data_IF_871906656417
#
_entry.id   IF_871906656417
#
_cell.length_a   1.000
_cell.length_b   1.000
_cell.length_c   1.000
_cell.angle_alpha   90.00
_cell.angle_beta   90.00
_cell.angle_gamma   90.00
#
_symmetry.space_group_name_H-M   'P 1'
#
loop_
_entity.id
_entity.type
_entity.pdbx_description
1 polymer ?
#
# COMPACT_ATOMS: atom_id res chain seq x y z
N UNK A 1 9.90 22.36 13.98
CA UNK A 1 8.94 21.65 13.44
C UNK A 1 7.62 21.32 14.45
N UNK A 2 7.79 21.18 15.90
CA UNK A 2 6.12 21.18 16.36
C UNK A 2 5.29 22.17 16.17
N UNK A 3 5.72 23.18 16.63
CA UNK A 3 4.44 24.69 15.81
C UNK A 3 3.40 24.55 14.29
N UNK A 4 4.81 23.80 13.38
CA UNK A 4 4.68 23.62 12.03
C UNK A 4 3.36 21.92 11.73
N UNK A 5 3.94 21.08 12.80
CA UNK A 5 3.88 19.85 12.75
C UNK A 5 1.88 20.04 13.19
N UNK A 6 1.56 20.68 13.83
CA UNK A 6 0.43 21.35 14.39
C UNK A 6 -0.54 21.78 13.28
N UNK A 7 0.03 22.99 12.35
CA UNK A 7 -0.60 23.37 12.02
C UNK A 7 -1.30 22.42 10.68
N UNK A 8 -0.21 21.52 10.31
CA UNK A 8 0.25 20.61 9.24
C UNK A 8 -1.45 19.74 8.99
N UNK A 9 -1.61 19.17 10.38
CA UNK A 9 -2.55 18.27 11.11
C UNK A 9 -3.87 19.26 10.54
N UNK A 10 -3.54 20.40 11.54
CA UNK A 10 -5.02 20.97 10.94
C UNK A 10 -5.45 21.23 9.90
N UNK A 11 -4.65 21.77 9.05
CA UNK A 11 -4.09 21.78 7.35
C UNK A 11 -5.04 20.21 6.58
N UNK A 12 -4.37 19.32 6.48
CA UNK A 12 -4.66 18.09 6.38
C UNK A 12 -6.05 17.88 6.28
N UNK A 13 -6.77 18.22 7.97
CA UNK A 13 -8.28 17.37 8.27
C UNK A 13 -8.98 18.48 7.26
N UNK A 14 -8.42 19.97 7.18
CA UNK A 14 -9.15 20.71 6.53
C UNK A 14 -9.48 20.43 5.18
N UNK A 15 -8.05 20.21 4.25
CA UNK A 15 -8.37 19.87 2.98
C UNK A 15 -9.11 18.24 2.97
N UNK A 16 -9.09 17.60 4.11
CA UNK A 16 -9.97 16.23 4.26
C UNK A 16 -11.43 16.59 4.09
N UNK A 17 -11.96 17.41 4.72
CA UNK A 17 -13.45 17.78 4.54
C UNK A 17 -14.01 18.57 2.62
N UNK A 18 -13.15 18.60 1.93
CA UNK A 18 -13.10 19.29 0.42
C UNK A 18 -12.56 17.44 -0.47
N UNK A 19 -11.97 16.57 0.55
CA UNK A 19 -11.63 15.53 -0.04
C UNK A 19 -12.26 13.97 0.79
N UNK A 20 -12.91 13.49 0.17
CA UNK A 20 -13.34 12.61 1.78
C UNK A 20 -12.05 11.11 1.64
N UNK A 21 -11.43 10.67 0.48
CA UNK A 21 -10.37 9.78 0.14
C UNK A 21 -8.74 10.41 0.72
N UNK A 22 -9.08 11.71 1.24
CA UNK A 22 -7.94 12.18 1.56
C UNK A 22 -6.66 11.73 2.97
N UNK A 23 -7.77 11.54 3.88
CA UNK A 23 -7.78 11.07 5.13
C UNK A 23 -7.57 9.61 5.25
N UNK A 24 -6.78 8.74 5.45
CA UNK A 24 -6.54 7.16 5.61
C UNK A 24 -7.15 6.91 7.17
N UNK A 25 -6.17 7.71 7.70
CA UNK A 25 -6.58 7.62 9.78
C UNK A 25 -6.47 8.86 10.14
N UNK A 26 -6.89 9.08 11.44
CA UNK A 26 -7.20 9.73 12.15
C UNK A 26 -7.48 9.30 13.62
N UNK A 27 -6.66 9.70 14.51
CA UNK A 27 -6.46 9.25 16.07
C UNK A 27 -5.89 10.53 16.70
N UNK A 28 -6.24 11.65 16.70
CA UNK A 28 -5.58 13.17 17.15
C UNK A 28 -6.39 13.09 18.21
N UNK A 29 -6.19 14.41 18.31
CA UNK A 29 -7.46 15.49 19.34
C UNK A 29 -8.84 16.07 18.68
N UNK A 30 -9.75 15.51 19.46
CA UNK A 30 -11.16 15.45 18.75
C UNK A 30 -11.61 16.60 18.13
N UNK A 31 -10.97 17.59 19.38
CA UNK A 31 -11.13 19.43 18.65
C UNK A 31 -10.54 20.05 17.84
N UNK A 32 -9.58 19.25 16.74
CA UNK A 32 -8.89 19.66 15.87
C UNK A 32 -9.40 19.19 14.51
N UNK A 33 -10.56 18.19 14.73
CA UNK A 33 -11.34 18.17 13.55
C UNK A 33 -11.88 19.56 13.20
N UNK A 34 -12.09 19.45 11.53
CA UNK A 34 -12.87 20.47 11.52
C UNK A 34 -14.29 20.56 11.72
N UNK A 35 -15.05 21.81 12.30
CA UNK A 35 -16.11 22.05 12.60
C UNK A 35 -17.10 21.88 11.52
N UNK A 36 -17.62 20.88 10.88
CA UNK A 36 -18.63 21.06 9.67
C UNK A 36 -18.34 21.94 8.66
N UNK A 37 -17.56 21.71 7.74
CA UNK A 37 -17.14 22.69 6.43
C UNK A 37 -18.26 22.33 5.51
N UNK A 38 -18.94 22.85 5.82
CA UNK A 38 -20.30 22.35 4.28
C UNK A 38 -20.62 23.35 3.16
N UNK A 39 -19.34 23.68 3.01
CA UNK A 39 -18.82 24.67 2.07
C UNK A 39 -18.27 23.65 0.50
N UNK A 40 -18.90 24.03 -0.84
CA UNK A 40 -17.61 23.53 -2.37
C UNK A 40 -16.12 24.49 -1.44
N UNK A 41 -15.41 23.20 -2.31
CA UNK A 41 -14.09 23.85 -2.92
C UNK A 41 -14.14 24.84 -4.17
N UNK A 42 -13.67 26.30 -3.41
CA UNK A 42 -13.54 27.21 -4.50
C UNK A 42 -12.77 28.20 -4.25
N UNK A 43 -12.79 29.30 -5.06
CA UNK A 43 -11.51 29.85 -5.01
C UNK A 43 -10.97 30.83 -3.75
N UNK A 44 -12.08 31.41 -3.39
CA UNK A 44 -11.86 31.84 -1.42
C UNK A 44 -11.01 30.53 -0.85
N UNK A 45 -11.61 29.21 -0.59
CA UNK A 45 -11.06 28.24 -0.11
C UNK A 45 -9.68 27.79 -0.71
N UNK A 46 -9.63 27.96 -1.68
CA UNK A 46 -8.47 27.67 -2.50
C UNK A 46 -7.00 28.38 -2.04
N UNK A 47 -7.44 29.97 -2.14
CA UNK A 47 -6.31 31.19 -1.53
C UNK A 47 -5.83 31.09 -0.16
N UNK A 48 -7.07 30.70 0.65
CA UNK A 48 -6.82 30.38 1.86
C UNK A 48 -6.05 28.86 2.62
N UNK A 49 -6.42 27.83 1.78
CA UNK A 49 -5.26 26.76 2.10
C UNK A 49 -4.00 26.56 1.26
N UNK A 50 -3.78 27.46 -0.09
CA UNK A 50 -2.79 28.26 -0.66
C UNK A 50 -1.83 28.45 0.15
N UNK A 51 -2.48 29.69 0.79
CA UNK A 51 -1.44 30.62 1.78
C UNK A 51 -1.33 30.05 2.64
N UNK A 52 -2.12 28.79 3.24
CA UNK A 52 -1.38 28.24 4.79
C UNK A 52 -0.65 27.15 4.20
N UNK A 53 -0.45 26.47 3.22
CA UNK A 53 0.51 25.79 3.20
C UNK A 53 2.16 25.78 2.48
N UNK A 54 1.72 27.07 1.40
CA UNK A 54 3.19 27.69 1.25
C UNK A 54 3.74 28.35 2.60
N UNK A 55 2.76 28.89 3.53
CA UNK A 55 3.44 29.47 5.22
C UNK A 55 4.06 28.69 5.60
N UNK A 56 3.70 27.33 5.56
CA UNK A 56 4.04 26.05 6.36
C UNK A 56 5.44 25.81 5.78
N UNK A 57 5.45 25.32 4.06
CA UNK A 57 6.69 25.19 3.77
C UNK A 57 7.97 26.73 3.69
N UNK A 58 7.64 27.28 3.72
CA UNK A 58 8.30 28.31 4.37
C UNK A 58 8.99 28.32 5.42
N UNK A 59 7.91 28.42 6.66
CA UNK A 59 8.56 27.96 7.68
C UNK A 59 9.61 26.62 8.04
N UNK A 60 9.29 25.75 7.15
CA UNK A 60 10.44 24.82 6.91
C UNK A 60 11.75 24.70 6.40
N UNK A 61 11.36 25.41 5.09
CA UNK A 61 12.82 25.64 4.77
C UNK A 61 13.72 26.70 5.38
N UNK A 62 12.93 27.71 6.22
CA UNK A 62 13.91 28.37 7.58
C UNK A 62 14.62 27.38 8.53
N UNK A 63 14.33 26.18 8.60
CA UNK A 63 14.22 25.27 9.94
C UNK A 63 15.75 24.27 8.76
N UNK A 64 15.83 24.67 7.68
CA UNK A 64 16.89 23.78 6.85
C UNK A 64 18.25 23.87 7.15
N UNK A 65 18.64 24.99 8.01
CA UNK A 65 20.14 24.78 8.64
C UNK A 65 20.72 24.92 9.98
N UNK A 66 19.42 23.98 10.68
CA UNK A 66 19.05 23.79 11.94
C UNK A 66 20.50 22.10 12.01
N UNK A 67 21.18 22.76 13.14
CA UNK A 67 21.86 21.73 13.31
C UNK A 67 21.14 20.59 13.30
N UNK A 68 20.36 19.54 13.24
CA UNK A 68 19.65 18.45 13.24
C UNK A 68 20.38 17.21 13.42
N UNK A 69 19.43 16.25 15.04
CA UNK A 69 20.12 14.78 14.83
C UNK A 69 19.64 14.26 13.46
N UNK A 70 20.37 12.97 13.06
CA UNK A 70 19.51 12.08 12.10
C UNK A 70 18.01 11.61 12.04
N UNK A 71 17.47 11.70 13.36
CA UNK A 71 15.72 11.39 13.41
C UNK A 71 15.00 12.80 13.23
N UNK A 72 15.91 13.77 13.57
CA UNK A 72 15.12 15.55 13.24
C UNK A 72 14.99 15.18 11.66
N UNK A 73 16.51 15.06 11.05
CA UNK A 73 16.08 15.20 9.73
C UNK A 73 15.30 14.05 8.95
N UNK A 74 14.87 13.11 9.18
CA UNK A 74 14.22 12.15 8.44
C UNK A 74 12.94 12.99 8.92
N UNK A 75 12.67 13.46 10.03
CA UNK A 75 11.40 14.08 10.48
C UNK A 75 11.19 15.72 10.02
N UNK A 76 12.20 16.13 9.30
CA UNK A 76 12.03 17.69 8.52
C UNK A 76 11.27 17.22 7.40
N UNK A 77 12.42 15.74 6.57
CA UNK A 77 11.79 15.36 4.52
C UNK A 77 10.51 15.04 5.24
N UNK A 78 10.31 14.13 6.03
CA UNK A 78 9.12 13.88 6.47
C UNK A 78 7.66 14.69 5.95
N UNK A 79 7.70 15.94 7.09
CA UNK A 79 7.11 16.82 7.13
C UNK A 79 6.63 17.70 6.08
N UNK A 80 7.73 17.78 5.93
CA UNK A 80 8.43 18.94 4.18
C UNK A 80 7.86 18.34 2.75
N UNK A 81 7.94 16.83 2.88
CA UNK A 81 7.15 16.09 1.60
C UNK A 81 5.74 15.61 1.56
N UNK A 82 5.50 15.52 3.11
CA UNK A 82 3.61 15.47 3.66
C UNK A 82 3.14 16.95 3.34
N UNK A 83 4.01 18.26 3.88
CA UNK A 83 3.19 19.37 2.99
C UNK A 83 3.21 19.72 1.28
N UNK A 84 4.01 18.97 0.92
CA UNK A 84 4.17 18.86 -1.27
C UNK A 84 2.49 18.18 -1.14
N UNK A 85 2.69 17.53 -0.57
CA UNK A 85 1.19 16.21 -0.89
C UNK A 85 -0.05 16.85 -0.66
N UNK A 86 -0.19 17.65 0.32
CA UNK A 86 -1.22 18.77 0.79
C UNK A 86 -1.53 20.12 -0.15
N UNK A 87 -0.19 20.81 -0.59
CA UNK A 87 0.07 21.18 -1.62
C UNK A 87 -0.66 21.35 -2.45
N UNK A 88 -0.48 19.92 -3.29
CA UNK A 88 -0.70 19.45 -4.56
C UNK A 88 -2.06 19.10 -4.66
N UNK A 89 -2.47 18.62 -3.29
CA UNK A 89 -3.85 18.05 -3.58
C UNK A 89 -5.01 19.38 -3.51
N UNK A 90 -4.44 20.75 -2.65
CA UNK A 90 -5.19 22.17 -2.90
C UNK A 90 -5.22 22.48 -4.34
N UNK A 91 -4.22 21.90 -5.21
CA UNK A 91 -4.28 22.83 -6.80
C UNK A 91 -5.23 22.06 -7.46
N UNK A 92 -4.94 20.57 -6.89
CA UNK A 92 -6.30 19.39 -7.88
C UNK A 92 -7.51 19.89 -7.80
N UNK A 93 -8.12 19.78 -6.19
CA UNK A 93 -8.98 20.35 -5.91
C UNK A 93 -9.46 21.44 -6.99
N UNK A 94 -8.72 22.38 -6.66
CA UNK A 94 -8.86 23.41 -7.74
C UNK A 94 -8.73 23.55 -9.02
N UNK A 95 -8.66 22.27 -9.74
CA UNK A 95 -8.86 21.83 -10.94
C UNK A 95 -7.85 21.47 -11.93
N UNK A 96 -6.87 21.88 -11.63
CA UNK A 96 -5.24 21.50 -11.84
C UNK A 96 -5.06 20.24 -12.05
N UNK A 97 -4.85 19.42 -13.54
CA UNK A 97 -4.59 18.02 -13.65
C UNK A 97 -3.15 17.96 -13.97
N UNK A 98 -2.49 17.17 -13.20
CA UNK A 98 -1.30 16.58 -13.88
C UNK A 98 -1.48 15.35 -14.26
N UNK A 99 0.10 15.19 -15.14
CA UNK A 99 0.18 14.29 -15.84
C UNK A 99 0.30 13.07 -14.81
N UNK A 100 0.49 11.85 -14.95
CA UNK A 100 0.59 10.41 -14.26
C UNK A 100 2.35 11.26 -13.61
N UNK A 101 3.40 11.18 -14.03
CA UNK A 101 4.85 11.38 -13.93
C UNK A 101 4.66 12.26 -12.82
N UNK A 102 4.36 13.88 -13.13
CA UNK A 102 3.72 14.67 -11.98
C UNK A 102 3.19 14.34 -10.93
N UNK A 103 2.41 13.90 -10.96
CA UNK A 103 1.38 13.54 -9.97
C UNK A 103 2.08 12.66 -8.95
N UNK A 104 2.68 11.46 -9.63
CA UNK A 104 3.24 10.26 -8.83
C UNK A 104 4.95 10.83 -8.01
N UNK A 105 4.90 11.79 -8.45
CA UNK A 105 6.22 12.57 -8.16
C UNK A 105 5.72 13.35 -6.67
N UNK A 106 4.94 14.14 -7.33
CA UNK A 106 4.58 15.13 -6.66
C UNK A 106 3.29 15.01 -5.03
N UNK A 107 2.48 13.44 -5.05
CA UNK A 107 2.18 12.86 -4.13
C UNK A 107 3.15 11.91 -3.64
N UNK A 108 3.85 10.99 -4.11
CA UNK A 108 4.39 9.75 -3.62
C UNK A 108 5.82 10.20 -3.44
N UNK A 109 6.64 11.31 -4.22
CA UNK A 109 7.74 11.30 -3.75
C UNK A 109 8.69 9.67 -4.68
N UNK A 110 8.07 9.51 -6.03
CA UNK A 110 8.74 8.42 -6.36
C UNK A 110 8.43 8.38 -8.21
N UNK A 111 9.56 8.27 -8.77
CA UNK A 111 9.69 7.72 -9.89
C UNK A 111 9.09 5.81 -10.58
N UNK A 112 8.19 6.89 -11.39
CA UNK A 112 7.05 5.13 -12.07
C UNK A 112 7.98 4.77 -13.60
N UNK A 113 8.89 3.71 -13.21
CA UNK A 113 9.50 3.01 -14.26
C UNK A 113 8.26 2.95 -15.15
N UNK A 114 9.20 2.83 -16.42
CA UNK A 114 7.78 2.05 -17.80
C UNK A 114 8.73 1.20 -18.78
N UNK A 115 7.30 0.34 -18.68
CA UNK A 115 7.53 -1.12 -19.41
C UNK A 115 6.68 -0.91 -20.72
N UNK A 116 7.56 -1.79 -22.22
CA UNK A 116 7.33 -1.73 -23.13
C UNK A 116 6.05 -3.21 -23.16
N UNK A 117 5.73 -3.35 -24.19
CA UNK A 117 4.85 -4.51 -24.65
C UNK A 117 5.48 -5.85 -24.38
N UNK A 118 6.96 -5.75 -24.83
CA UNK A 118 7.56 -7.08 -24.70
C UNK A 118 8.42 -7.29 -23.46
N UNK A 119 8.24 -6.55 -22.71
CA UNK A 119 8.27 -6.88 -21.19
C UNK A 119 7.32 -7.98 -20.63
N UNK A 120 5.64 -7.42 -20.91
CA UNK A 120 4.96 -8.23 -20.58
C UNK A 120 4.86 -9.47 -21.39
N UNK A 121 4.87 -9.26 -22.99
CA UNK A 121 4.85 -10.61 -23.81
C UNK A 121 6.24 -11.66 -22.97
N UNK A 122 6.82 -11.33 -22.38
CA UNK A 122 8.01 -12.50 -22.09
C UNK A 122 7.12 -13.22 -21.04
N UNK A 123 6.60 -12.65 -20.08
CA UNK A 123 6.16 -13.22 -19.09
C UNK A 123 4.69 -14.29 -19.41
N UNK A 124 3.57 -13.14 -20.05
CA UNK A 124 2.79 -14.19 -21.01
C UNK A 124 3.18 -14.95 -21.54
N UNK A 125 4.19 -15.51 -22.37
CA UNK A 125 4.49 -16.75 -22.82
C UNK A 125 5.22 -17.55 -21.94
N UNK A 126 5.65 -17.39 -21.18
CA UNK A 126 6.26 -18.17 -20.30
C UNK A 126 5.06 -18.91 -19.42
N UNK A 127 3.94 -17.97 -19.10
CA UNK A 127 2.53 -18.86 -18.60
C UNK A 127 1.64 -19.54 -19.63
N UNK A 128 1.67 -18.80 -20.88
CA UNK A 128 1.52 -19.83 -21.66
C UNK A 128 2.23 -21.40 -21.83
N UNK A 129 3.20 -21.28 -21.76
CA UNK A 129 4.10 -23.13 -21.73
C UNK A 129 3.96 -23.81 -20.67
N UNK A 130 3.26 -23.20 -19.21
CA UNK A 130 3.59 -23.76 -18.15
C UNK A 130 2.12 -23.84 -17.73
N UNK A 131 0.96 -23.23 -17.89
CA UNK A 131 -0.24 -23.44 -17.68
C UNK A 131 -1.01 -24.49 -18.38
N UNK A 132 -1.65 -25.38 -17.73
CA UNK A 132 -2.60 -26.88 -17.96
C UNK A 132 -3.51 -25.97 -19.00
N UNK A 133 -3.95 -27.33 -20.28
CA UNK A 133 -5.06 -26.57 -20.90
C UNK A 133 -4.78 -26.02 -22.60
N UNK A 134 -5.49 -25.85 -23.46
CA UNK A 134 -5.33 -25.09 -24.44
C UNK A 134 -6.35 -23.75 -24.29
N UNK A 135 -6.13 -22.99 -25.41
CA UNK A 135 -7.03 -21.36 -25.99
C UNK A 135 -6.19 -20.93 -24.49
N UNK A 136 -6.82 -19.39 -24.95
CA UNK A 136 -6.20 -18.20 -23.64
C UNK A 136 -5.50 -18.48 -22.75
N UNK A 137 -4.33 -17.55 -22.71
CA UNK A 137 -3.31 -17.80 -21.57
C UNK A 137 -4.64 -17.44 -19.87
N UNK A 138 -5.20 -16.06 -20.18
CA UNK A 138 -6.05 -15.59 -19.20
C UNK A 138 -6.99 -16.50 -18.46
N UNK A 139 -7.51 -17.22 -19.43
CA UNK A 139 -8.80 -18.35 -19.51
C UNK A 139 -8.45 -19.31 -18.60
N UNK A 140 -7.17 -19.99 -18.83
CA UNK A 140 -6.26 -21.37 -18.12
C UNK A 140 -5.75 -21.06 -16.81
N UNK A 141 -5.45 -19.25 -16.97
CA UNK A 141 -4.88 -18.73 -15.72
C UNK A 141 -6.36 -18.94 -14.58
N UNK A 142 -7.23 -18.83 -15.17
CA UNK A 142 -8.32 -18.54 -14.07
C UNK A 142 -8.77 -19.52 -13.57
N UNK A 143 -9.07 -20.71 -14.36
CA UNK A 143 -9.41 -22.18 -14.51
C UNK A 143 -8.60 -22.70 -13.44
N UNK A 144 -7.03 -22.49 -13.61
CA UNK A 144 -5.99 -22.71 -12.58
C UNK A 144 -5.96 -22.40 -11.46
N UNK A 145 -6.49 -20.95 -11.02
CA UNK A 145 -6.38 -20.79 -9.74
C UNK A 145 -7.43 -21.36 -9.21
N UNK A 146 -8.85 -21.20 -9.75
CA UNK A 146 -9.98 -21.88 -9.35
C UNK A 146 -9.65 -23.36 -8.58
N UNK A 147 -8.54 -23.85 -8.78
CA UNK A 147 -8.58 -25.53 -7.87
C UNK A 147 -8.00 -25.10 -6.25
N UNK A 148 -7.56 -23.65 -6.46
CA UNK A 148 -7.41 -23.51 -5.16
C UNK A 148 -8.17 -22.33 -4.14
N UNK A 149 -9.14 -22.34 -4.73
CA UNK A 149 -10.16 -21.48 -3.86
C UNK A 149 -10.38 -22.05 -2.97
N UNK A 150 -10.39 -21.34 -1.65
CA UNK A 150 -10.50 -21.45 -0.43
C UNK A 150 -12.52 -21.77 -0.04
N UNK A 151 -12.64 -23.06 0.41
CA UNK A 151 -14.29 -22.99 0.99
C UNK A 151 -14.72 -22.12 1.39
N UNK A 152 -15.79 -21.61 1.39
CA UNK A 152 -16.75 -20.29 2.15
C UNK A 152 -16.65 -20.39 3.91
N UNK A 153 -16.87 -21.75 3.97
CA UNK A 153 -17.17 -22.04 5.10
C UNK A 153 -15.63 -22.73 5.76
N UNK A 154 -14.22 -22.40 5.63
CA UNK A 154 -12.76 -23.05 5.69
C UNK A 154 -12.03 -21.67 6.01
N UNK A 155 -12.55 -20.36 5.39
CA UNK A 155 -12.14 -18.87 5.31
C UNK A 155 -11.43 -18.76 6.62
N UNK A 156 -12.38 -18.77 7.93
CA UNK A 156 -12.12 -17.95 8.89
C UNK A 156 -11.26 -19.07 9.69
N UNK A 157 -11.12 -20.12 9.51
CA UNK A 157 -9.80 -20.92 10.18
C UNK A 157 -8.78 -20.99 9.52
N UNK A 158 -8.48 -20.54 8.13
CA UNK A 158 -7.25 -20.97 7.01
C UNK A 158 -6.46 -19.26 7.81
N UNK A 159 -7.72 -18.58 7.99
CA UNK A 159 -7.16 -16.89 8.05
C UNK A 159 -6.47 -16.78 9.54
N UNK A 160 -7.30 -17.66 10.55
CA UNK A 160 -6.83 -17.60 11.75
C UNK A 160 -5.55 -17.97 11.68
N UNK A 161 -5.12 -19.10 11.10
CA UNK A 161 -3.85 -19.59 10.92
C UNK A 161 -2.98 -18.71 10.43
N UNK A 162 -3.24 -18.25 9.73
CA UNK A 162 -2.26 -17.51 8.44
C UNK A 162 -1.78 -15.84 9.85
N UNK A 163 -2.89 -15.66 9.91
CA UNK A 163 -2.63 -14.84 11.05
C UNK A 163 -2.25 -15.13 11.96
N UNK A 164 -2.21 -16.31 12.79
CA UNK A 164 -0.98 -16.98 14.15
C UNK A 164 0.43 -16.90 13.96
N UNK A 165 0.48 -17.16 12.75
CA UNK A 165 1.85 -17.62 11.91
C UNK A 165 2.28 -16.05 11.59
N UNK A 166 1.91 -15.37 11.36
CA UNK A 166 2.55 -13.97 10.78
C UNK A 166 2.51 -13.66 11.92
N UNK A 167 2.18 -13.49 12.55
CA UNK A 167 2.54 -12.63 14.08
C UNK A 167 3.56 -13.21 14.60
N UNK A 168 3.86 -14.81 15.01
CA UNK A 168 4.51 -15.76 15.70
C UNK A 168 5.64 -15.09 15.09
N UNK A 169 6.42 -15.06 13.53
CA UNK A 169 7.28 -14.93 12.94
C UNK A 169 7.67 -13.26 13.38
N UNK A 170 6.64 -12.16 13.30
CA UNK A 170 6.76 -10.93 13.58
C UNK A 170 7.06 -10.58 15.11
N UNK A 171 6.12 -10.92 15.89
CA UNK A 171 7.34 -10.81 17.27
C UNK A 171 8.37 -11.48 17.60
N UNK A 172 9.26 -12.35 16.95
CA UNK A 172 10.69 -12.85 17.45
C UNK A 172 11.40 -11.80 17.05
N UNK A 173 11.47 -10.76 15.99
CA UNK A 173 12.22 -9.61 16.14
C UNK A 173 11.82 -8.21 16.09
N UNK A 174 10.62 -7.90 16.28
CA UNK A 174 9.65 -6.76 16.31
C UNK A 174 8.88 -6.34 17.71
N UNK A 175 9.62 -5.93 18.73
CA UNK A 175 8.65 -5.46 19.88
C UNK A 175 7.38 -4.94 19.78
N UNK A 176 6.26 -4.85 20.11
CA UNK A 176 4.87 -4.48 19.91
C UNK A 176 4.58 -3.55 20.59
N UNK A 177 3.79 -2.53 20.70
CA UNK A 177 3.07 -2.23 21.73
C UNK A 177 2.21 -3.51 22.90
N UNK A 178 2.37 -3.28 24.21
CA UNK A 178 1.72 -4.49 24.85
C UNK A 178 0.09 -4.48 24.50
N UNK A 179 -0.75 -3.67 24.27
CA UNK A 179 -2.16 -3.79 24.12
C UNK A 179 -2.31 -3.54 22.00
N UNK A 180 -1.55 -3.99 21.33
CA UNK A 180 -1.80 -3.77 20.11
C UNK A 180 -2.67 -5.17 19.66
N UNK A 181 -3.83 -5.05 19.07
CA UNK A 181 -4.93 -5.86 18.38
C UNK A 181 -5.15 -5.08 17.63
N UNK A 182 -6.00 -6.41 16.58
CA UNK A 182 -6.97 -6.46 15.70
C UNK A 182 -8.29 -7.47 15.41
N UNK A 183 -9.25 -6.85 15.25
CA UNK A 183 -10.53 -7.84 14.79
C UNK A 183 -10.03 -7.94 13.35
N UNK A 184 -10.74 -8.95 12.98
CA UNK A 184 -11.41 -9.40 11.48
C UNK A 184 -13.02 -9.55 11.20
N UNK A 185 -13.35 -8.89 10.13
CA UNK A 185 -14.49 -8.49 9.86
C UNK A 185 -14.67 -9.44 8.33
N UNK A 186 -15.16 -10.21 7.98
CA UNK A 186 -15.89 -10.30 6.85
C UNK A 186 -17.05 -9.47 5.89
N UNK A 187 -17.41 -8.68 5.29
CA UNK A 187 -17.94 -8.18 4.45
C UNK A 187 -18.01 -8.04 3.03
N UNK A 188 -18.99 -7.66 2.57
CA UNK A 188 -19.53 -7.83 1.71
C UNK A 188 -19.88 -6.50 0.66
N UNK A 189 -20.06 -6.38 -0.78
CA UNK A 189 -20.21 -4.70 -1.22
C UNK A 189 -19.56 -3.95 -1.28
N UNK A 190 -18.12 -4.58 -1.06
CA UNK A 190 -16.97 -3.01 -0.77
C UNK A 190 -15.90 -3.02 -2.11
N UNK A 191 -15.80 -1.78 -2.43
CA UNK A 191 -14.65 -1.32 -3.82
C UNK A 191 -13.42 -2.31 -3.50
N UNK A 192 -12.90 -2.93 -2.56
CA UNK A 192 -11.95 -3.33 -1.76
C UNK A 192 -11.63 -4.61 -1.79
N UNK A 193 -10.55 -5.56 -1.69
CA UNK A 193 -10.50 -7.11 -1.57
C UNK A 193 -10.03 -7.01 0.00
N UNK A 194 -9.53 -6.82 0.80
CA UNK A 194 -9.17 -6.40 2.07
C UNK A 194 -8.74 -4.85 2.36
N UNK A 195 -8.76 -4.48 3.95
CA UNK A 195 -8.89 -3.37 3.79
C UNK A 195 -8.32 -2.94 5.89
N UNK A 196 -7.20 -2.21 6.08
CA UNK A 196 -7.31 -2.35 7.86
C UNK A 196 -7.37 -1.11 7.66
N UNK A 197 -8.73 -0.95 8.52
CA UNK A 197 -8.72 0.56 9.40
C UNK A 197 -8.44 0.84 10.30
N UNK A 198 -7.17 1.71 10.68
CA UNK A 198 -6.35 1.78 11.72
C UNK A 198 -7.31 2.92 12.39
N UNK A 199 -7.78 2.39 13.81
CA UNK A 199 -8.48 3.33 15.34
C UNK A 199 -7.90 4.32 15.77
N UNK A 200 -6.47 3.75 15.87
CA UNK A 200 -5.62 4.39 17.37
C UNK A 200 -6.01 3.58 18.24
N UNK A 201 -4.92 4.10 19.11
CA UNK A 201 -4.70 2.98 20.44
C UNK A 201 -4.10 1.27 20.06
N UNK A 202 -3.21 1.18 19.69
CA UNK A 202 -3.10 0.44 18.58
C UNK A 202 -3.90 -1.19 18.57
N UNK A 203 -5.04 -0.38 17.90
CA UNK A 203 -6.32 -0.70 17.41
C UNK A 203 -6.50 -0.35 15.76
N UNK A 204 -6.76 -2.25 14.98
CA UNK A 204 -7.24 -2.16 13.77
C UNK A 204 -8.11 -2.74 13.78
N UNK A 205 -9.36 -2.69 12.64
CA UNK A 205 -10.66 -3.71 11.79
C UNK A 205 -9.91 -3.64 10.50
N UNK A 206 -9.47 -4.92 10.24
CA UNK A 206 -9.44 -5.27 9.07
C UNK A 206 -10.65 -5.88 8.88
N UNK A 207 -10.94 -5.47 7.76
CA UNK A 207 -12.28 -6.01 6.85
C UNK A 207 -11.51 -6.64 5.34
N UNK A 208 -12.24 -7.92 5.38
CA UNK A 208 -11.61 -9.06 4.13
C UNK A 208 -12.66 -9.16 2.96
N UNK A 209 -13.30 -8.75 2.30
CA UNK A 209 -14.68 -8.56 1.41
C UNK A 209 -14.47 -10.09 0.68
N UNK A 210 -15.56 -10.40 0.27
CA UNK A 210 -15.94 -12.41 0.21
C UNK A 210 -17.12 -11.90 -1.03
N UNK A 211 -17.28 -10.71 -1.72
CA UNK A 211 -18.24 -10.31 -3.27
C UNK A 211 -17.15 -11.61 -4.22
N UNK A 212 -15.78 -12.02 -3.71
CA UNK A 212 -14.93 -12.46 -4.98
C UNK A 212 -14.48 -13.60 -4.44
N UNK A 213 -14.38 -14.77 -5.13
CA UNK A 213 -13.56 -16.36 -4.40
C UNK A 213 -12.19 -15.87 -3.63
N UNK A 214 -11.65 -15.73 -2.85
CA UNK A 214 -10.24 -16.08 -2.11
C UNK A 214 -9.88 -17.46 -2.22
N UNK A 215 -8.28 -16.99 -2.64
CA UNK A 215 -7.25 -18.36 -2.94
C UNK A 215 -6.81 -18.11 -2.40
N UNK A 216 -6.08 -20.04 -1.37
CA UNK A 216 -5.16 -19.70 -0.89
C UNK A 216 -3.76 -19.29 -0.68
N UNK A 217 -3.23 -18.80 -1.59
CA UNK A 217 -2.15 -17.12 -1.37
C UNK A 217 -2.60 -16.18 -0.94
N UNK A 218 -3.76 -15.73 -0.83
CA UNK A 218 -4.34 -14.66 0.00
C UNK A 218 -4.36 -14.61 1.00
N UNK A 219 -4.58 -15.53 1.86
CA UNK A 219 -4.32 -16.28 3.08
C UNK A 219 -3.42 -15.51 3.75
N UNK A 220 -2.10 -15.64 3.44
CA UNK A 220 -0.87 -15.06 3.88
C UNK A 220 -0.46 -13.90 3.34
N UNK A 221 -0.80 -13.65 2.45
CA UNK A 221 -0.91 -11.93 1.58
C UNK A 221 -1.40 -11.17 2.76
N UNK A 222 -3.12 -11.66 2.54
CA UNK A 222 -4.30 -10.30 3.43
C UNK A 222 -3.19 -10.02 5.06
N UNK A 223 -2.91 -11.53 5.57
CA UNK A 223 -3.30 -12.02 7.24
C UNK A 223 -1.64 -11.11 7.41
N UNK A 224 -0.63 -10.95 6.54
CA UNK A 224 1.44 -10.11 6.32
C UNK A 224 0.98 -8.81 6.11
N UNK A 225 -0.07 -8.37 5.45
CA UNK A 225 -0.51 -6.89 4.36
C UNK A 225 -0.85 -6.60 5.55
N UNK A 226 -2.23 -6.74 5.64
CA UNK A 226 -3.08 -5.89 6.39
C UNK A 226 -2.55 -6.12 8.13
N UNK A 227 -1.89 -7.45 8.25
CA UNK A 227 -1.66 -7.43 9.94
C UNK A 227 -0.14 -7.31 10.50
N UNK A 228 0.27 -8.61 10.41
CA UNK A 228 1.71 -8.85 10.84
C UNK A 228 2.80 -9.33 9.94
N UNK A 229 3.25 -8.74 9.34
CA UNK A 229 3.84 -7.12 9.69
C UNK A 229 3.66 -6.14 8.79
N UNK A 230 2.39 -6.01 8.24
CA UNK A 230 2.01 -5.01 7.12
C UNK A 230 1.65 -3.79 8.17
N UNK A 231 0.34 -3.57 7.66
CA UNK A 231 -0.74 -2.02 7.87
C UNK A 231 -0.80 -1.96 9.34
N UNK A 232 -1.02 -3.12 10.20
CA UNK A 232 -1.49 -3.17 11.49
C UNK A 232 -0.08 -2.49 12.20
N UNK A 233 0.92 -3.56 12.24
CA UNK A 233 2.29 -2.99 12.79
C UNK A 233 3.19 -1.31 12.26
N UNK A 234 3.20 -1.31 11.00
CA UNK A 234 3.62 -0.07 10.99
C UNK A 234 2.89 1.43 11.55
N UNK A 235 1.43 1.05 11.43
CA UNK A 235 1.13 2.13 11.98
C UNK A 235 0.32 2.04 13.58
N UNK A 236 1.01 0.88 14.17
CA UNK A 236 1.39 0.52 15.65
C UNK A 236 2.37 1.69 16.12
N UNK A 237 3.62 1.24 15.40
CA UNK A 237 4.79 1.13 15.77
C UNK A 237 4.79 3.01 15.50
N UNK A 238 4.53 3.66 14.30
CA UNK A 238 4.45 4.83 13.90
C UNK A 238 3.77 5.64 15.53
N UNK A 239 2.40 5.16 15.91
CA UNK A 239 1.74 5.88 16.72
C UNK A 239 2.49 5.42 18.13
N UNK A 240 3.36 4.74 18.62
CA UNK A 240 4.08 4.12 19.68
C UNK A 240 5.33 4.81 19.60
N UNK A 241 6.35 4.74 18.84
CA UNK A 241 7.15 5.56 18.55
C UNK A 241 6.99 6.90 18.94
N UNK A 242 6.89 7.62 17.64
CA UNK A 242 6.52 8.83 17.17
C UNK A 242 5.21 9.76 17.94
N UNK A 243 4.00 9.27 17.79
CA UNK A 243 3.35 10.35 18.69
C UNK A 243 3.40 10.24 19.83
N UNK A 244 2.90 8.88 20.65
CA UNK A 244 3.40 8.93 21.81
C UNK A 244 4.44 8.92 22.90
N UNK A 245 5.92 8.56 22.29
CA UNK A 245 6.81 8.57 22.82
C UNK A 245 7.50 9.70 22.75
N UNK A 246 7.70 10.44 21.49
CA UNK A 246 8.00 11.61 21.17
C UNK A 246 7.07 13.26 20.83
N UNK A 247 6.40 12.67 21.09
CA UNK A 247 4.96 14.27 20.97
C UNK A 247 4.81 14.45 19.42
N UNK A 248 5.05 13.57 18.74
CA UNK A 248 5.27 14.47 17.11
C UNK A 248 3.83 14.03 16.69
N UNK A 249 3.00 15.30 16.85
CA UNK A 249 1.06 14.98 16.64
C UNK A 249 0.70 14.98 14.85
N UNK A 250 1.69 15.30 14.13
CA UNK A 250 1.52 14.96 12.86
C UNK A 250 1.93 13.44 12.46
N UNK A 251 2.22 12.54 13.37
CA UNK A 251 1.91 10.98 13.13
C UNK A 251 0.59 10.72 13.93
N UNK A 252 -0.47 11.49 14.28
CA UNK A 252 -1.79 11.33 14.10
C UNK A 252 -3.25 11.17 13.09
N UNK A 253 -2.37 11.71 12.06
CA UNK A 253 -2.81 11.61 10.99
C UNK A 253 -2.02 11.08 9.39
N UNK A 254 -3.01 10.09 8.74
CA UNK A 254 -2.29 9.59 7.93
C UNK A 254 -2.88 9.75 6.57
N UNK A 255 -2.28 10.47 5.77
CA UNK A 255 -2.61 11.06 4.18
C UNK A 255 -2.52 9.81 3.38
N UNK A 256 -3.72 9.66 2.36
CA UNK A 256 -3.75 8.33 1.75
C UNK A 256 -2.93 8.99 0.29
N UNK A 257 -3.16 9.61 0.04
CA UNK A 257 -2.55 10.49 -1.12
C UNK A 257 -1.36 11.53 -0.83
N UNK A 258 -0.44 10.11 -0.46
CA UNK A 258 1.07 10.89 0.00
C UNK A 258 2.17 9.93 0.18
N UNK A 259 3.77 10.54 0.46
CA UNK A 259 4.60 9.52 0.39
C UNK A 259 4.67 8.66 1.31
N UNK A 260 4.16 8.78 2.37
CA UNK A 260 3.68 7.63 3.48
C UNK A 260 2.99 6.55 3.06
N UNK A 261 2.32 6.89 1.98
CA UNK A 261 1.00 5.49 1.47
C UNK A 261 2.14 4.86 0.70
N UNK A 262 3.13 5.19 -0.05
CA UNK A 262 3.87 4.23 -0.72
C UNK A 262 4.65 3.29 0.34
N UNK A 263 5.25 4.32 1.17
CA UNK A 263 6.21 3.21 2.24
C UNK A 263 5.21 2.40 2.60
N UNK A 264 3.71 3.04 3.33
CA UNK A 264 3.11 2.09 3.67
C UNK A 264 2.80 1.14 2.82
N UNK A 265 2.18 0.89 1.93
CA UNK A 265 1.91 -0.48 1.07
C UNK A 265 3.36 -1.13 0.70
N UNK A 266 4.46 0.01 0.68
CA UNK A 266 5.86 -1.24 -0.08
C UNK A 266 5.98 -2.02 1.02
N UNK A 267 5.87 -1.81 2.33
CA UNK A 267 6.61 -2.28 3.43
C UNK A 267 5.27 -3.14 3.60
N UNK A 268 4.42 -3.04 3.24
CA UNK A 268 3.04 -3.88 3.89
C UNK A 268 3.51 -5.32 2.43
N UNK A 269 3.56 -5.45 1.31
CA UNK A 269 3.60 -5.51 0.35
C UNK A 269 5.02 -6.60 0.60
N UNK A 270 6.36 -6.13 0.48
CA UNK A 270 7.73 -6.93 0.88
C UNK A 270 7.59 -7.20 1.95
N UNK A 271 6.63 -7.12 3.50
CA UNK A 271 7.05 -7.71 5.03
C UNK A 271 6.19 -9.04 4.52
N UNK A 272 5.53 -9.54 3.44
CA UNK A 272 5.54 -11.15 3.17
C UNK A 272 6.49 -12.20 2.69
N UNK A 273 7.67 -11.17 1.95
CA UNK A 273 8.77 -11.29 1.99
C UNK A 273 9.66 -11.62 2.87
N UNK A 274 9.66 -10.52 4.01
CA UNK A 274 10.53 -10.61 5.14
C UNK A 274 10.04 -11.48 6.45
N UNK A 275 8.43 -11.84 6.47
CA UNK A 275 7.87 -12.89 7.28
C UNK A 275 8.36 -14.04 6.56
N UNK A 276 8.22 -14.45 5.06
CA UNK A 276 8.37 -15.97 4.87
C UNK A 276 9.48 -15.83 3.86
N UNK A 277 10.75 -16.21 3.60
CA UNK A 277 11.80 -15.81 3.07
C UNK A 277 12.07 -17.40 2.51
N UNK A 278 12.07 -17.22 0.93
CA UNK A 278 12.69 -18.06 0.31
C UNK A 278 11.06 -19.19 -0.02
N UNK A 279 11.52 -20.63 0.30
CA UNK A 279 10.45 -21.72 0.37
C UNK A 279 9.64 -21.75 1.38
N UNK A 280 10.15 -21.20 2.44
CA UNK A 280 8.72 -21.01 4.02
C UNK A 280 7.70 -20.63 3.61
N UNK A 281 7.05 -19.75 2.82
CA UNK A 281 5.96 -19.70 2.52
C UNK A 281 4.90 -20.63 2.11
N UNK A 282 5.47 -21.32 0.91
CA UNK A 282 4.90 -22.33 0.22
C UNK A 282 5.67 -23.56 1.34
N UNK A 283 6.37 -23.94 1.80
CA UNK A 283 6.33 -24.64 2.68
C UNK A 283 5.04 -25.17 3.82
N UNK A 284 4.71 -23.57 4.36
CA UNK A 284 3.92 -23.53 5.92
C UNK A 284 2.52 -23.48 4.94
N UNK A 285 2.07 -23.38 3.85
CA UNK A 285 0.65 -23.15 3.24
C UNK A 285 0.40 -24.44 2.74
N UNK A 286 1.09 -25.22 2.50
CA UNK A 286 0.96 -26.67 1.62
C UNK A 286 1.43 -27.90 3.44
N UNK A 287 1.72 -27.64 4.47
CA UNK A 287 1.75 -28.56 5.69
C UNK A 287 0.37 -27.98 6.43
N UNK A 288 0.07 -26.39 6.32
CA UNK A 288 -0.95 -26.25 7.19
C UNK A 288 -2.14 -25.49 6.85
N UNK A 289 -1.93 -24.58 5.61
CA UNK A 289 -3.16 -24.10 4.89
C UNK A 289 -4.09 -25.01 4.28
N UNK A 290 -3.16 -25.21 3.21
CA UNK A 290 -3.96 -26.35 2.40
C UNK A 290 -5.14 -27.37 3.16
N UNK A 291 -4.16 -28.26 4.33
CA UNK A 291 -5.25 -29.10 4.87
C UNK A 291 -5.98 -28.71 5.67
N UNK A 292 -6.30 -27.33 6.46
CA UNK A 292 -7.37 -26.59 6.80
C UNK A 292 -8.23 -26.17 5.73
N UNK A 293 -7.69 -26.11 4.55
CA UNK A 293 -9.06 -25.50 2.94
C UNK A 293 -9.52 -26.72 2.75
N UNK A 294 -8.63 -28.18 3.20
CA UNK A 294 -9.34 -29.02 2.17
C UNK A 294 -8.75 -29.33 0.94
N UNK A 295 -7.63 -28.48 0.92
CA UNK A 295 -7.27 -28.50 -1.21
C UNK A 295 -6.32 -29.51 -1.28
N UNK A 296 -5.85 -29.88 -2.39
CA UNK A 296 -4.85 -30.69 -2.59
C UNK A 296 -3.28 -29.94 -2.92
N UNK A 297 -2.55 -30.29 -2.60
CA UNK A 297 -0.62 -29.74 -2.75
C UNK A 297 -0.24 -29.53 -3.86
N UNK A 298 -0.53 -31.07 -4.73
CA UNK A 298 0.36 -31.44 -5.86
C UNK A 298 0.72 -30.58 -6.25
N UNK A 299 -0.13 -29.68 -7.18
CA UNK A 299 0.14 -28.51 -7.87
C UNK A 299 0.60 -27.12 -7.88
N UNK A 300 0.68 -27.42 -6.59
CA UNK A 300 1.54 -26.39 -5.07
C UNK A 300 2.55 -25.18 -6.23
N UNK A 301 3.39 -26.05 -6.18
CA UNK A 301 4.42 -25.54 -6.50
C UNK A 301 4.61 -24.66 -7.97
N UNK A 302 3.46 -25.45 -9.06
CA UNK A 302 3.15 -24.84 -9.94
C UNK A 302 2.30 -23.39 -10.03
N UNK A 303 1.77 -23.63 -9.26
CA UNK A 303 0.65 -22.41 -8.20
C UNK A 303 1.24 -21.29 -8.34
N UNK A 304 2.37 -21.19 -6.80
CA UNK A 304 3.63 -20.27 -6.39
C UNK A 304 4.34 -19.97 -7.94
N UNK A 305 4.86 -20.69 -8.42
CA UNK A 305 5.76 -20.22 -9.96
C UNK A 305 4.37 -19.30 -10.83
N UNK A 306 3.61 -19.84 -11.08
CA UNK A 306 2.65 -18.86 -11.81
C UNK A 306 1.98 -17.90 -11.12
N UNK A 307 1.89 -17.91 -9.55
CA UNK A 307 1.89 -16.38 -8.95
C UNK A 307 3.41 -15.26 -9.15
N UNK A 308 4.36 -15.78 -9.40
CA UNK A 308 5.22 -14.96 -8.88
C UNK A 308 5.93 -14.24 -10.82
N UNK A 309 5.49 -15.38 -11.53
CA UNK A 309 5.54 -14.70 -12.62
C UNK A 309 4.40 -13.60 -12.94
N UNK A 310 3.25 -13.50 -12.66
CA UNK A 310 2.17 -12.69 -12.61
C UNK A 310 2.55 -11.39 -11.79
N UNK A 311 3.16 -11.51 -10.93
CA UNK A 311 4.41 -9.92 -9.99
C UNK A 311 4.15 -9.47 -11.32
N UNK A 312 5.10 -9.75 -12.40
CA UNK A 312 5.44 -8.66 -13.33
C UNK A 312 4.64 -8.24 -14.07
N UNK A 313 3.48 -8.57 -14.39
CA UNK A 313 1.84 -8.17 -15.17
C UNK A 313 2.22 -7.25 -14.65
N UNK A 314 1.59 -7.14 -12.85
CA UNK A 314 1.26 -5.89 -12.03
C UNK A 314 1.29 -4.63 -12.55
N UNK A 315 2.80 -4.29 -13.45
CA UNK A 315 3.19 -3.02 -13.81
C UNK A 315 2.50 -2.66 -15.50
N UNK A 316 1.47 -3.31 -15.85
CA UNK A 316 1.00 -3.46 -16.89
C UNK A 316 -0.66 -2.63 -16.68
N UNK A 317 -0.84 -2.60 -15.48
CA UNK A 317 -1.65 -1.66 -14.64
C UNK A 317 -0.83 -0.30 -14.39
N UNK A 318 0.29 0.11 -14.08
CA UNK A 318 0.56 1.22 -14.15
C UNK A 318 0.38 1.74 -15.34
N UNK A 319 0.99 0.90 -16.66
CA UNK A 319 0.95 1.65 -17.78
C UNK A 319 -0.73 1.66 -18.68
N UNK A 320 -1.50 0.95 -17.80
CA UNK A 320 -3.01 1.34 -18.33
C UNK A 320 -3.36 2.83 -18.03
N UNK A 321 -2.61 2.91 -16.36
CA UNK A 321 -3.03 4.25 -15.60
C UNK A 321 -2.48 5.21 -16.16
N UNK A 322 -1.23 5.26 -16.73
CA UNK A 322 -0.38 6.37 -16.89
C UNK A 322 -1.03 6.78 -18.42
N UNK A 323 -1.16 5.92 -19.39
CA UNK A 323 -1.54 5.80 -20.32
C UNK A 323 -3.35 6.37 -20.39
N UNK A 324 -3.97 6.52 -19.88
CA UNK A 324 -5.39 7.10 -19.46
C UNK A 324 -5.48 7.94 -18.54
N UNK A 325 -4.18 8.82 -17.91
CA UNK A 325 -4.38 9.59 -17.07
C UNK A 325 -4.16 10.57 -17.62
N UNK A 326 -2.82 10.08 -18.51
CA UNK A 326 -2.46 11.04 -19.59
C UNK A 326 -3.43 11.74 -21.16
N UNK A 327 -4.31 11.09 -21.03
CA UNK A 327 -5.16 11.01 -22.25
C UNK A 327 -4.76 10.54 -23.27
N UNK A 328 -4.15 9.93 -23.12
CA UNK A 328 -3.04 8.54 -24.12
C UNK A 328 -4.32 7.88 -24.88
N UNK A 329 -4.96 6.91 -24.15
CA UNK A 329 -5.79 5.76 -23.81
C UNK A 329 -7.18 6.76 -23.83
N UNK A 330 -8.51 6.20 -24.40
CA UNK A 330 -9.57 6.08 -24.16
C UNK A 330 -9.92 4.77 -23.16
N UNK A 331 -11.53 5.01 -22.45
CA UNK A 331 -11.56 3.24 -21.72
C UNK A 331 -11.59 2.40 -22.41
N UNK A 332 -12.10 1.74 -23.50
CA UNK A 332 -11.74 0.72 -24.15
C UNK A 332 -10.37 0.49 -24.36
N UNK A 333 -9.49 1.26 -24.90
CA UNK A 333 -8.11 0.50 -25.35
C UNK A 333 -7.57 0.42 -23.71
N UNK A 334 -7.76 1.31 -22.30
CA UNK A 334 -7.17 0.70 -21.05
C UNK A 334 -8.02 -0.49 -20.63
N UNK A 335 -8.85 -0.86 -21.37
CA UNK A 335 -9.84 -2.12 -20.85
C UNK A 335 -9.23 -3.30 -21.73
N UNK A 336 -9.16 -2.98 -22.80
CA UNK A 336 -8.50 -3.76 -23.92
C UNK A 336 -6.76 -4.54 -23.09
N UNK A 337 -6.17 -3.30 -23.04
CA UNK A 337 -4.66 -3.66 -22.45
C UNK A 337 -4.81 -4.02 -21.03
N UNK A 338 -5.56 -3.83 -20.52
CA UNK A 338 -5.67 -4.74 -18.91
C UNK A 338 -5.71 -5.94 -18.96
N UNK A 339 -6.74 -6.51 -19.70
CA UNK A 339 -7.44 -7.92 -20.51
C UNK A 339 -6.21 -8.32 -20.99
N UNK A 340 -5.19 -7.87 -22.39
CA UNK A 340 -3.74 -8.65 -23.03
C UNK A 340 -2.74 -8.51 -22.25
N UNK A 341 -2.27 -7.45 -21.09
CA UNK A 341 -0.84 -7.57 -20.38
C UNK A 341 -1.39 -7.59 -18.76
N UNK A 342 -2.60 -7.00 -18.50
CA UNK A 342 -2.61 -7.54 -16.81
C UNK A 342 -3.20 -8.81 -16.33
N UNK A 343 -3.59 -9.58 -17.96
CA UNK A 343 -4.66 -10.35 -17.84
C UNK A 343 -6.13 -10.94 -17.02
N UNK A 344 -6.60 -9.77 -17.06
CA UNK A 344 -7.82 -9.64 -16.64
C UNK A 344 -8.87 -10.10 -17.37
N UNK A 345 -9.93 -10.87 -16.71
CA UNK A 345 -11.63 -10.64 -17.21
C UNK A 345 -11.96 -9.31 -17.80
N UNK A 346 -12.70 -8.77 -18.60
CA UNK A 346 -13.40 -8.05 -18.79
C UNK A 346 -14.28 -7.33 -17.64
N UNK A 347 -14.86 -7.87 -17.06
CA UNK A 347 -15.38 -7.17 -15.65
C UNK A 347 -14.08 -6.99 -14.90
N UNK A 348 -13.26 -7.39 -13.97
CA UNK A 348 -12.32 -6.94 -13.31
C UNK A 348 -11.74 -5.96 -14.14
N UNK A 349 -11.25 -5.89 -14.94
CA UNK A 349 -10.52 -4.63 -16.06
C UNK A 349 -11.51 -3.47 -15.92
N UNK A 350 -12.90 -3.31 -16.03
CA UNK A 350 -13.72 -2.89 -15.97
C UNK A 350 -13.34 -1.86 -14.21
N UNK A 351 -13.68 -2.85 -13.29
CA UNK A 351 -13.34 -2.26 -12.03
C UNK A 351 -12.21 -1.67 -11.70
N UNK A 352 -11.27 -2.17 -12.02
CA UNK A 352 -9.68 -1.82 -12.18
C UNK A 352 -9.57 0.03 -12.53
N UNK A 353 -10.69 0.09 -14.33
CA UNK A 353 -10.02 1.34 -14.63
C UNK A 353 -11.76 2.46 -13.47
N UNK A 354 -12.32 2.16 -13.01
CA UNK A 354 -13.01 2.48 -11.87
C UNK A 354 -11.69 3.00 -10.91
N UNK A 355 -10.90 2.57 -10.30
CA UNK A 355 -9.97 2.34 -9.11
C UNK A 355 -8.95 3.29 -9.48
N UNK A 356 -8.40 3.50 -10.78
CA UNK A 356 -7.89 4.21 -11.74
C UNK A 356 -8.34 5.14 -11.71
N UNK A 357 -9.47 5.96 -11.76
CA UNK A 357 -10.45 7.10 -12.24
C UNK A 357 -10.74 7.43 -10.67
N UNK A 358 -10.88 7.10 -9.78
CA UNK A 358 -10.72 7.12 -8.23
C UNK A 358 -9.50 7.43 -7.73
N UNK A 359 -8.97 6.36 -7.69
CA UNK A 359 -7.30 7.08 -6.80
C UNK A 359 -6.44 7.21 -7.69
N UNK A 360 -6.31 7.33 -9.42
CA UNK A 360 -5.46 7.97 -10.17
C UNK A 360 -3.93 7.25 -10.15
N UNK A 361 -2.86 8.19 -9.60
CA UNK A 361 -1.63 7.24 -9.67
C UNK A 361 -1.35 6.64 -8.50
N UNK A 362 -2.14 6.48 -7.50
CA UNK A 362 -2.18 5.46 -5.76
C UNK A 362 -1.76 4.24 -6.18
N UNK A 363 -2.50 3.80 -8.24
CA UNK A 363 -1.70 1.95 -8.16
C UNK A 363 -0.53 1.61 -8.25
N UNK A 364 0.44 3.09 -7.86
CA UNK A 364 2.32 2.40 -7.82
C UNK A 364 2.77 1.80 -6.88
N UNK A 365 1.47 2.72 -5.64
CA UNK A 365 2.46 2.56 -4.32
C UNK A 365 2.68 0.54 -4.21
N UNK A 366 1.53 0.28 -4.38
CA UNK A 366 1.72 -1.83 -4.29
C UNK A 366 2.94 -2.14 -5.15
N UNK A 367 3.41 -1.89 -6.49
CA UNK A 367 4.59 -2.72 -7.04
C UNK A 367 5.93 -1.57 -6.85
N UNK A 368 5.78 -0.44 -7.48
CA UNK A 368 6.96 0.87 -6.96
C UNK A 368 7.40 0.83 -5.80
N UNK A 369 6.22 0.84 -5.02
CA UNK A 369 6.31 0.92 -3.12
C UNK A 369 7.25 -0.70 -2.51
N UNK A 370 6.84 -1.53 -3.19
CA UNK A 370 7.17 -2.58 -3.17
C UNK A 370 9.05 -2.66 -3.18
N UNK A 371 9.13 -2.25 -4.49
CA UNK A 371 10.45 -2.75 -4.97
C UNK A 371 11.31 -1.34 -4.62
N UNK A 372 11.08 -0.05 -4.34
CA UNK A 372 11.57 0.69 -3.22
C UNK A 372 12.20 0.43 -2.06
N UNK A 373 11.47 -0.39 -1.58
CA UNK A 373 11.54 -0.90 -0.28
C UNK A 373 12.49 -2.06 -0.32
N UNK A 374 11.98 -3.11 -0.73
CA UNK A 374 13.13 -4.03 -1.34
C UNK A 374 14.85 -3.64 -1.33
N UNK A 375 14.23 -2.83 -2.43
CA UNK A 375 15.66 -2.41 -2.74
C UNK A 375 16.49 -1.52 -1.63
N UNK A 376 16.26 -0.84 -1.02
CA UNK A 376 16.56 -0.28 -0.17
C UNK A 376 17.18 -1.20 1.06
N UNK A 377 16.20 -2.69 1.15
CA UNK A 377 16.60 -3.47 2.13
C UNK A 377 18.05 -4.03 1.92
N UNK A 378 17.94 -4.63 0.47
CA UNK A 378 18.92 -5.92 -0.21
C UNK A 378 19.85 -5.02 -0.08
N UNK A 379 19.95 -3.85 -0.86
CA UNK A 379 21.70 -3.15 -0.89
C UNK A 379 22.30 -2.94 0.02
N UNK A 380 21.38 -2.34 1.36
CA UNK A 380 21.96 -2.04 2.83
C UNK A 380 22.31 -3.99 3.30
N UNK A 381 22.19 -4.66 2.71
CA UNK A 381 22.44 -5.92 3.11
C UNK A 381 21.74 -6.95 4.01
N UNK A 382 20.06 -6.67 3.43
CA UNK A 382 19.11 -7.59 4.12
C UNK A 382 18.44 -8.34 3.22
N UNK A 383 19.62 -9.33 2.94
CA UNK A 383 19.44 -10.27 1.79
C UNK A 383 18.48 -11.70 2.52
N UNK A 384 18.02 -12.70 1.94
CA UNK A 384 17.78 -14.45 2.26
C UNK A 384 18.52 -14.64 2.99
N UNK A 385 20.07 -14.54 2.74
CA UNK A 385 21.14 -15.43 3.63
C UNK A 385 21.36 -14.02 4.91
N UNK A 386 20.68 -13.54 5.04
CA UNK A 386 21.32 -12.52 6.11
C UNK A 386 19.57 -11.87 6.78
N UNK A 387 18.95 -12.87 7.35
CA UNK A 387 17.63 -12.64 8.06
C UNK A 387 17.35 -11.44 8.78
N UNK A 388 18.24 -11.30 9.98
CA UNK A 388 18.38 -10.80 10.85
C UNK A 388 18.79 -9.10 10.40
N UNK A 389 19.60 -9.27 9.78
CA UNK A 389 20.00 -7.83 8.89
C UNK A 389 18.43 -7.32 8.35
N UNK A 390 18.17 -8.10 7.63
CA UNK A 390 16.55 -7.97 6.58
C UNK A 390 15.70 -7.69 8.00
N UNK A 391 14.91 -8.07 8.80
CA UNK A 391 14.65 -7.81 9.81
C UNK A 391 14.67 -6.09 10.62
N UNK A 392 16.20 -6.13 11.32
CA UNK A 392 16.70 -5.10 11.53
C UNK A 392 16.50 -3.78 10.42
N UNK A 393 16.85 -4.07 9.21
CA UNK A 393 15.97 -2.83 8.68
C UNK A 393 14.31 -2.41 8.18
N UNK A 394 14.00 -3.68 7.98
CA UNK A 394 12.73 -3.80 8.36
C UNK A 394 11.81 -2.89 9.53
N UNK A 395 12.19 -3.47 10.28
CA UNK A 395 12.20 -2.81 11.56
C UNK A 395 12.06 -0.66 11.92
N UNK A 396 13.51 -0.90 11.20
CA UNK A 396 13.44 0.64 10.94
C UNK A 396 12.61 1.39 10.09
N UNK A 397 12.32 0.94 8.72
CA UNK A 397 11.32 1.66 8.07
C UNK A 397 9.74 1.31 8.78
N UNK A 398 9.26 0.84 9.80
CA UNK A 398 8.44 0.85 10.23
C UNK A 398 8.20 1.65 11.26
N UNK A 399 9.70 2.24 12.16
CA UNK A 399 9.22 2.95 13.12
C UNK A 399 9.89 4.08 13.00
N UNK A 400 10.59 4.68 11.91
CA UNK A 400 10.87 5.84 11.43
C UNK A 400 10.40 6.44 10.54
N UNK A 401 10.33 8.07 10.42
CA UNK A 401 9.37 9.05 9.12
C UNK A 401 10.36 8.54 8.19
N UNK A 402 10.05 8.08 7.55
CA UNK A 402 10.71 8.05 6.07
C UNK A 402 9.66 8.25 4.83
N UNK A 403 10.53 8.44 3.78
CA UNK A 403 9.79 9.06 2.39
C UNK A 403 10.57 8.01 1.56
N UNK A 404 9.90 7.74 0.19
CA UNK A 404 10.50 7.14 -0.75
C UNK A 404 11.79 7.55 -1.59
N UNK A 405 11.88 9.02 -1.27
CA UNK A 405 13.38 9.56 -2.11
C UNK A 405 13.85 9.50 -0.73
N UNK A 406 14.07 9.39 0.50
CA UNK A 406 14.83 8.99 1.15
C UNK A 406 15.29 7.50 0.97
N UNK A 407 15.16 6.72 0.33
CA UNK A 407 15.55 5.22 0.34
C UNK A 407 16.27 4.92 -1.01
N UNK A 408 16.61 5.69 -1.72
CA UNK A 408 17.15 6.06 -3.21
C UNK A 408 18.30 5.71 -2.82
#
# INVERSE_FOLDING_TARGET
MNSVAEKYVKLALRIGSYDNDFIDAYYGPQDWKPKTETGEFNDSVYQVLNQQVNSLLDEMEALSVYNATELEKLRYRYLYKQLLACKTKIFMLNGVTLSFEEEAQALYDADVPVHNEDFFKITIDELDKILPGKGLVSERLLSFKGKFKIPEDKLKVVFNAAIKECRSRTIKHIQLPPTENFSVEYVKNKPWGAYNWYKGNFFSVIQVNTDLPIYIDRAIDLAAHEGYPGHHVYNALLEWNLYRKKEWVEFSVYLLFSPQSLIAEGTANYGIEVAFPGNERIKFEKEVLFPLAGLNSNEADLYYRVLELQKNLSYAGNEAARNFLNGKWNEQQTIDWLMKYNLRSKESAEKYLDFIKQYRTYVINYNVGMDIVKNYIEKNGGTDENPSKRWELFKNLLSTPQTPGGLK
#
